data_IF_894302962608
#
_entry.id   IF_894302962608
#
_cell.length_a   1.000
_cell.length_b   1.000
_cell.length_c   1.000
_cell.angle_alpha   90.00
_cell.angle_beta   90.00
_cell.angle_gamma   90.00
#
_symmetry.space_group_name_H-M   'P 1'
#
loop_
_entity.id
_entity.type
_entity.pdbx_description
1 polymer ?
#
# COMPACT_ATOMS: atom_id res chain seq x y z
N UNK A 1 13.18 5.74 25.19
CA UNK A 1 12.59 4.56 24.55
C UNK A 1 10.61 5.11 23.82
N UNK A 2 10.30 5.93 24.99
CA UNK A 2 8.80 5.90 24.49
C UNK A 2 8.04 6.10 23.19
N UNK A 3 9.03 7.58 22.43
CA UNK A 3 8.78 8.10 21.63
C UNK A 3 8.67 7.20 20.24
N UNK A 4 9.64 6.40 20.45
CA UNK A 4 9.28 4.76 19.02
C UNK A 4 8.05 4.28 19.43
N UNK A 5 8.02 4.22 20.67
CA UNK A 5 6.68 3.22 20.73
C UNK A 5 5.31 3.96 20.56
N UNK A 6 4.70 5.20 20.91
CA UNK A 6 4.07 6.06 20.32
C UNK A 6 3.85 6.09 18.93
N UNK A 7 5.04 6.73 18.10
CA UNK A 7 4.87 6.92 16.62
C UNK A 7 4.71 5.91 15.82
N UNK A 8 4.51 4.40 16.25
CA UNK A 8 4.39 3.03 16.00
C UNK A 8 3.07 2.53 16.31
N UNK A 9 2.41 3.33 17.53
CA UNK A 9 0.79 3.20 17.91
C UNK A 9 -0.11 3.82 16.87
N UNK A 10 0.48 5.10 16.24
CA UNK A 10 0.08 6.19 15.13
C UNK A 10 0.03 5.42 14.49
N UNK A 11 1.00 4.98 13.79
CA UNK A 11 0.84 4.15 12.78
C UNK A 11 0.26 2.70 12.27
N UNK A 12 -0.21 2.11 13.33
CA UNK A 12 -1.15 1.29 13.53
C UNK A 12 -2.16 1.39 13.66
N UNK A 13 -2.58 2.45 13.73
CA UNK A 13 -4.25 3.71 14.13
C UNK A 13 -4.15 4.12 13.00
N UNK A 14 -3.20 4.38 11.96
CA UNK A 14 -3.52 4.43 10.34
C UNK A 14 -3.51 3.28 9.99
N UNK A 15 -3.08 2.22 9.79
CA UNK A 15 -3.12 0.91 8.98
C UNK A 15 -4.90 0.81 9.30
N UNK A 16 -5.08 0.59 10.83
CA UNK A 16 -6.40 0.26 10.98
C UNK A 16 -7.40 1.24 9.88
N UNK A 17 -7.42 2.67 10.33
CA UNK A 17 -8.22 3.24 9.69
C UNK A 17 -8.32 3.27 7.95
N UNK A 18 -7.25 2.57 7.42
CA UNK A 18 -6.95 2.59 5.91
C UNK A 18 -7.75 1.24 5.62
N UNK A 19 -7.65 -0.27 6.75
CA UNK A 19 -8.33 -1.01 6.38
C UNK A 19 -9.44 -1.23 6.75
N UNK A 20 -10.22 0.27 7.32
CA UNK A 20 -11.77 0.49 7.52
C UNK A 20 -12.31 1.23 6.33
N UNK A 21 -11.79 1.72 5.98
CA UNK A 21 -12.30 2.93 4.81
C UNK A 21 -12.02 1.26 3.47
N UNK A 22 -10.76 1.02 3.60
CA UNK A 22 -10.88 -0.07 2.11
C UNK A 22 -12.47 -1.09 2.34
N UNK A 23 -12.91 -1.53 3.30
CA UNK A 23 -13.62 -2.29 3.97
C UNK A 23 -15.13 -1.71 3.59
N UNK A 24 -14.88 -0.48 3.45
CA UNK A 24 -16.64 0.16 3.48
C UNK A 24 -16.54 1.13 2.19
N UNK A 25 -15.25 1.26 1.14
CA UNK A 25 -15.27 1.87 -0.10
C UNK A 25 -15.72 0.41 -0.85
N UNK A 26 -17.21 0.63 -2.05
CA UNK A 26 -17.27 -0.24 -2.75
C UNK A 26 -16.32 -0.49 -3.93
N UNK A 27 -15.70 -1.97 -4.38
CA UNK A 27 -14.84 -2.11 -5.81
C UNK A 27 -15.40 -1.38 -6.67
N UNK A 28 -14.36 -0.41 -7.17
CA UNK A 28 -14.12 0.21 -8.46
C UNK A 28 -14.80 -0.43 -9.44
N UNK A 29 -15.58 -0.91 -10.40
CA UNK A 29 -15.77 -1.07 -11.33
C UNK A 29 -14.24 -1.48 -12.59
N UNK A 30 -14.30 -2.54 -13.10
CA UNK A 30 -12.80 -2.72 -13.75
C UNK A 30 -12.71 -1.49 -15.31
N UNK A 31 -14.49 -1.03 -16.11
CA UNK A 31 -14.61 -0.43 -16.91
C UNK A 31 -14.10 0.72 -16.60
N UNK A 32 -14.68 1.67 -14.88
CA UNK A 32 -14.26 2.78 -14.68
C UNK A 32 -13.39 3.22 -14.03
N UNK A 33 -12.26 2.16 -13.47
CA UNK A 33 -10.94 2.06 -13.19
C UNK A 33 -10.23 2.45 -14.60
N UNK A 34 -10.62 1.45 -15.75
CA UNK A 34 -9.40 1.34 -17.00
C UNK A 34 -9.42 2.63 -17.68
N UNK A 35 -11.33 3.45 -17.52
CA UNK A 35 -11.38 4.88 -18.03
C UNK A 35 -10.64 5.95 -17.53
N UNK A 36 -10.70 6.06 -16.63
CA UNK A 36 -9.94 7.08 -15.40
C UNK A 36 -8.23 6.69 -15.71
N UNK A 37 -7.92 5.39 -15.93
CA UNK A 37 -6.58 5.04 -16.02
C UNK A 37 -5.89 6.02 -17.37
N UNK A 38 -6.90 5.59 -18.24
CA UNK A 38 -6.76 6.25 -19.91
C UNK A 38 -6.72 8.01 -19.91
N UNK A 39 -7.58 8.22 -19.10
CA UNK A 39 -7.85 9.97 -18.99
C UNK A 39 -6.33 10.71 -18.33
N UNK A 40 -6.23 9.55 -17.28
CA UNK A 40 -4.65 9.92 -16.74
C UNK A 40 -3.63 9.80 -17.35
N UNK A 41 -3.33 8.79 -18.16
CA UNK A 41 -2.17 8.03 -18.62
C UNK A 41 -2.31 9.45 -20.22
N UNK A 42 -3.28 10.14 -20.56
CA UNK A 42 -3.28 10.82 -21.49
C UNK A 42 -3.09 12.31 -21.38
N UNK A 43 -3.60 12.70 -19.89
CA UNK A 43 -3.03 13.75 -19.31
C UNK A 43 -1.68 13.83 -19.11
N UNK A 44 -0.97 12.93 -18.77
CA UNK A 44 0.56 13.00 -18.45
C UNK A 44 1.33 12.75 -19.74
N UNK A 45 1.07 11.99 -20.72
CA UNK A 45 1.54 12.33 -22.36
C UNK A 45 1.18 13.81 -22.12
N UNK A 46 0.43 14.09 -22.57
CA UNK A 46 0.17 15.82 -22.98
C UNK A 46 0.94 16.91 -22.31
N UNK A 47 1.20 16.73 -20.85
CA UNK A 47 2.36 17.47 -20.25
C UNK A 47 3.37 17.23 -20.06
N UNK A 48 3.88 16.31 -20.90
CA UNK A 48 5.51 15.51 -21.18
C UNK A 48 5.79 16.05 -22.46
N UNK A 49 4.97 16.04 -23.24
CA UNK A 49 4.79 16.44 -24.45
C UNK A 49 5.41 18.35 -24.84
N UNK A 50 4.33 18.70 -23.62
CA UNK A 50 3.87 19.98 -23.76
C UNK A 50 5.53 20.65 -22.53
N UNK A 51 5.79 20.05 -21.91
CA UNK A 51 6.72 20.95 -21.62
C UNK A 51 8.19 20.20 -21.31
N UNK A 52 8.06 19.29 -21.92
CA UNK A 52 9.36 18.14 -21.93
C UNK A 52 10.19 17.65 -20.53
N UNK A 53 9.02 17.60 -19.61
CA UNK A 53 9.24 16.72 -18.29
C UNK A 53 8.89 15.34 -18.11
N UNK A 54 10.01 15.10 -17.32
CA UNK A 54 9.94 13.22 -17.05
C UNK A 54 8.32 12.52 -16.83
N UNK A 55 8.56 11.50 -16.95
CA UNK A 55 7.26 10.65 -16.85
C UNK A 55 6.97 10.61 -15.24
N UNK A 56 8.07 10.75 -14.49
CA UNK A 56 8.03 11.27 -12.54
C UNK A 56 7.97 12.39 -12.45
N UNK A 57 7.62 13.32 -12.76
CA UNK A 57 7.49 14.79 -12.86
C UNK A 57 6.02 14.90 -13.82
N UNK A 58 5.46 14.51 -14.56
CA UNK A 58 4.11 14.53 -15.23
C UNK A 58 2.91 13.54 -14.28
N UNK A 59 3.24 12.39 -13.93
CA UNK A 59 2.63 11.84 -13.44
C UNK A 59 2.40 12.27 -11.76
N UNK A 60 2.83 13.34 -11.21
CA UNK A 60 2.61 13.28 -9.77
C UNK A 60 2.33 11.88 -8.88
N UNK A 61 2.94 11.04 -9.07
CA UNK A 61 2.79 9.63 -8.43
C UNK A 61 3.01 9.86 -6.95
N UNK A 62 2.14 9.06 -6.39
CA UNK A 62 2.19 9.05 -4.96
C UNK A 62 3.62 8.62 -4.16
N UNK A 63 3.63 8.94 -2.92
CA UNK A 63 4.78 8.61 -2.54
C UNK A 63 6.32 8.64 -2.27
N UNK A 64 6.69 8.29 -3.55
CA UNK A 64 7.94 8.53 -3.96
C UNK A 64 8.52 9.63 -5.26
N UNK A 65 7.14 10.23 -5.68
CA UNK A 65 7.84 11.06 -6.65
C UNK A 65 9.06 12.25 -6.17
N UNK A 66 8.99 12.20 -5.00
CA UNK A 66 10.30 13.39 -4.36
C UNK A 66 11.40 12.24 -4.65
N UNK A 67 11.80 11.28 -4.70
CA UNK A 67 12.98 10.65 -4.60
C UNK A 67 13.59 10.00 -6.19
N UNK A 68 12.38 10.35 -7.05
CA UNK A 68 12.85 9.33 -8.65
C UNK A 68 13.27 9.87 -9.58
N UNK A 69 14.50 10.89 -9.10
CA UNK A 69 15.47 11.79 -9.96
C UNK A 69 16.77 10.47 -10.22
N UNK A 70 16.84 10.37 -9.06
CA UNK A 70 18.50 9.26 -8.95
C UNK A 70 17.60 8.06 -8.73
N UNK A 71 18.53 7.00 -9.25
CA UNK A 71 17.98 5.68 -9.08
C UNK A 71 18.74 4.97 -7.62
N UNK A 72 19.86 5.84 -7.20
CA UNK A 72 20.82 5.33 -5.99
C UNK A 72 20.21 6.25 -4.93
N UNK A 73 19.91 7.29 -4.94
CA UNK A 73 18.90 8.06 -4.17
C UNK A 73 17.78 6.99 -3.62
N UNK A 74 16.68 7.04 -4.39
CA UNK A 74 15.88 6.24 -4.20
C UNK A 74 15.73 4.72 -3.44
N UNK A 75 17.38 4.31 -4.15
CA UNK A 75 17.15 2.91 -3.09
C UNK A 75 17.94 3.33 -1.79
N UNK A 76 18.63 3.98 -1.87
CA UNK A 76 18.83 4.83 -0.25
C UNK A 76 17.87 5.21 0.68
N UNK A 77 17.03 6.27 0.20
CA UNK A 77 15.86 6.20 0.81
C UNK A 77 15.07 4.89 0.85
N UNK A 78 14.67 4.41 0.16
CA UNK A 78 13.98 2.98 0.11
C UNK A 78 14.40 2.04 1.52
N UNK A 79 15.05 1.85 1.61
CA UNK A 79 16.05 1.65 2.32
C UNK A 79 16.09 2.06 3.94
N UNK A 80 16.21 3.22 3.92
CA UNK A 80 15.92 4.04 5.31
C UNK A 80 14.64 3.79 6.13
N UNK A 81 13.71 3.99 5.24
CA UNK A 81 11.80 2.91 5.53
C UNK A 81 11.31 2.14 5.44
N UNK A 82 12.49 0.99 5.62
CA UNK A 82 12.25 -0.41 5.32
C UNK A 82 11.75 -1.06 6.43
N UNK A 83 11.67 -0.73 7.59
CA UNK A 83 11.14 -0.60 8.99
C UNK A 83 9.99 0.11 9.59
N UNK A 84 10.14 1.23 8.64
CA UNK A 84 9.33 2.43 9.25
C UNK A 84 7.40 2.34 8.95
N UNK A 85 7.08 1.79 9.69
CA UNK A 85 5.66 1.72 9.47
C UNK A 85 4.80 2.89 8.94
N UNK A 86 4.74 4.09 9.86
CA UNK A 86 4.43 5.06 9.74
C UNK A 86 4.56 5.80 7.58
N UNK A 87 6.27 5.45 7.45
CA UNK A 87 6.45 6.16 6.38
C UNK A 87 5.88 5.04 4.89
N UNK A 88 5.84 3.76 5.63
CA UNK A 88 5.17 2.40 4.56
C UNK A 88 3.74 2.74 4.15
N UNK A 89 2.93 2.83 5.51
CA UNK A 89 1.76 2.72 5.29
C UNK A 89 0.73 4.59 5.05
N UNK A 90 1.72 5.55 5.34
CA UNK A 90 1.56 6.96 4.09
C UNK A 90 2.18 6.63 2.46
N UNK A 91 2.74 6.15 2.18
CA UNK A 91 2.95 5.33 1.01
C UNK A 91 1.54 5.05 0.22
N UNK A 92 1.48 3.46 1.22
CA UNK A 92 0.05 2.98 0.70
C UNK A 92 -1.38 3.83 0.74
N UNK A 93 -1.80 4.05 1.61
CA UNK A 93 -2.50 5.16 1.81
C UNK A 93 -2.51 6.66 0.72
N UNK A 94 -2.14 6.72 0.31
CA UNK A 94 -1.40 8.05 -1.12
C UNK A 94 -1.60 7.30 -2.57
N UNK A 95 -1.48 6.42 -2.64
CA UNK A 95 -1.49 5.14 -3.46
C UNK A 95 -3.14 4.62 -4.00
N UNK A 96 -3.93 4.58 -2.59
CA UNK A 96 -5.25 4.05 -2.50
C UNK A 96 -6.09 5.23 -3.15
N UNK A 97 -5.88 6.84 -2.63
CA UNK A 97 -6.28 8.00 -2.85
C UNK A 97 -5.94 8.34 -4.46
N UNK A 98 -4.65 7.58 -4.69
CA UNK A 98 -4.29 7.57 -6.15
C UNK A 98 -5.39 7.09 -7.25
N UNK A 99 -5.52 5.78 -6.75
CA UNK A 99 -5.98 4.78 -7.23
C UNK A 99 -7.88 5.32 -7.89
N UNK A 100 -8.25 5.82 -6.84
CA UNK A 100 -10.03 6.23 -6.74
C UNK A 100 -10.11 7.57 -7.68
N UNK A 101 -8.78 8.05 -7.62
CA UNK A 101 -9.16 9.34 -8.64
C UNK A 101 -8.50 9.29 -10.23
N UNK A 102 -7.79 8.02 -10.43
CA UNK A 102 -6.82 8.14 -11.51
C UNK A 102 -6.81 6.38 -12.17
N UNK A 103 -7.64 5.55 -11.05
CA UNK A 103 -7.85 4.19 -11.63
C UNK A 103 -6.42 3.49 -11.80
N UNK A 104 -5.57 4.29 -11.34
CA UNK A 104 -4.26 3.25 -11.36
C UNK A 104 -3.61 2.73 -10.11
N UNK A 105 -3.58 1.15 -10.02
CA UNK A 105 -3.30 0.65 -8.71
C UNK A 105 -1.96 0.81 -8.01
N UNK A 106 -2.34 0.99 -6.68
CA UNK A 106 -1.27 0.97 -5.85
C UNK A 106 0.01 -0.31 -5.97
N UNK A 107 1.45 0.17 -5.83
CA UNK A 107 2.09 -0.63 -6.75
C UNK A 107 2.36 -1.78 -4.83
N UNK A 108 1.93 -3.07 -5.10
CA UNK A 108 1.72 -4.21 -4.03
C UNK A 108 3.09 -4.08 -3.17
N UNK A 109 4.37 -3.73 -3.55
CA UNK A 109 5.36 -3.57 -2.34
C UNK A 109 5.38 -2.97 -1.20
N UNK A 110 4.54 -1.79 -1.32
CA UNK A 110 4.64 -1.40 0.15
C UNK A 110 3.61 -1.57 0.59
N UNK A 111 2.64 -2.36 0.57
CA UNK A 111 1.44 -2.90 1.53
C UNK A 111 2.13 -4.42 2.03
N UNK A 112 3.45 -4.90 1.35
CA UNK A 112 3.53 -6.56 1.58
C UNK A 112 4.47 -5.74 2.35
N UNK A 113 5.58 -4.74 2.60
CA UNK A 113 6.60 -4.57 3.64
C UNK A 113 5.82 -3.64 5.14
N UNK A 114 4.19 -3.25 5.16
CA UNK A 114 3.56 -3.10 6.00
C UNK A 114 3.50 -4.45 6.58
N UNK A 115 2.83 -5.10 6.20
CA UNK A 115 2.92 -6.75 6.34
C UNK A 115 3.99 -7.38 7.05
N UNK A 116 5.15 -7.27 6.87
CA UNK A 116 6.22 -7.88 7.01
C UNK A 116 6.45 -7.07 8.55
N UNK A 117 6.30 -5.44 8.35
CA UNK A 117 6.82 -5.20 9.89
C UNK A 117 5.43 -5.59 10.92
N UNK A 118 4.36 -5.65 10.49
CA UNK A 118 3.32 -5.93 11.29
C UNK A 118 3.77 -7.65 12.27
N UNK A 119 4.38 -8.56 10.80
CA UNK A 119 4.41 -9.67 11.40
C UNK A 119 5.25 -9.83 12.38
N UNK A 120 6.90 -9.06 12.28
CA UNK A 120 7.92 -9.00 13.15
C UNK A 120 7.70 -8.55 14.66
N UNK A 121 6.21 -7.59 14.65
CA UNK A 121 5.97 -7.63 16.20
C UNK A 121 5.02 -8.10 16.37
N UNK A 122 4.30 -9.70 15.87
CA UNK A 122 3.41 -10.12 16.51
C UNK A 122 2.19 -9.57 16.02
N UNK A 123 1.71 -9.00 15.48
CA UNK A 123 0.29 -8.11 15.45
C UNK A 123 -0.24 -9.06 14.27
N UNK A 124 -0.53 -10.52 14.27
CA UNK A 124 -1.57 -10.71 13.29
C UNK A 124 -3.00 -10.90 12.75
N UNK A 125 -4.13 -10.29 13.65
CA UNK A 125 -4.98 -9.78 13.57
C UNK A 125 -4.98 -8.46 12.65
N UNK A 126 -4.09 -7.36 13.04
CA UNK A 126 -4.23 -6.35 12.20
C UNK A 126 -3.71 -6.60 10.80
N UNK A 127 -2.35 -7.26 10.45
CA UNK A 127 -2.02 -8.12 9.66
C UNK A 127 -2.66 -8.40 8.55
N UNK A 128 -3.48 -9.67 9.19
CA UNK A 128 -4.83 -10.49 8.52
C UNK A 128 -5.95 -9.25 7.83
N UNK A 129 -6.27 -8.41 8.68
CA UNK A 129 -7.52 -7.56 8.37
C UNK A 129 -6.61 -6.42 7.31
N UNK A 130 -5.84 -6.12 7.72
CA UNK A 130 -5.43 -5.19 6.41
C UNK A 130 -4.95 -5.82 5.27
N UNK A 131 -4.24 -7.06 4.89
CA UNK A 131 -3.72 -7.78 3.78
C UNK A 131 -5.13 -8.19 2.91
N UNK A 132 -6.06 -8.65 3.69
CA UNK A 132 -7.56 -8.94 3.69
C UNK A 132 -7.79 -8.05 2.42
N UNK A 133 -8.36 -6.63 2.78
CA UNK A 133 -8.71 -5.31 2.77
C UNK A 133 -8.44 -5.35 1.85
N UNK A 134 -6.78 -4.86 1.57
CA UNK A 134 -5.99 -4.47 0.46
C UNK A 134 -5.94 -5.22 -1.01
N UNK A 135 -6.49 -6.92 -0.64
CA UNK A 135 -6.42 -7.89 -1.79
C UNK A 135 -7.53 -8.10 -2.64
N UNK A 136 -8.76 -7.77 -1.51
CA UNK A 136 -9.89 -7.61 -2.50
C UNK A 136 -10.76 -6.27 -2.93
N UNK A 137 -9.32 -5.05 -2.75
CA UNK A 137 -9.76 -4.34 -4.03
C UNK A 137 -8.45 -4.05 -5.02
N UNK A 138 -7.37 -4.95 -5.04
CA UNK A 138 -6.05 -4.46 -5.72
C UNK A 138 -5.67 -5.87 -6.36
N UNK A 139 -5.77 -7.08 -5.07
CA UNK A 139 -5.42 -8.54 -6.00
C UNK A 139 -5.97 -9.34 -6.92
N UNK A 140 -7.19 -8.95 -7.97
CA UNK A 140 -7.78 -9.92 -8.75
C UNK A 140 -6.68 -10.68 -9.44
N UNK A 141 -7.87 -12.04 -10.02
CA UNK A 141 -7.03 -12.81 -10.64
C UNK A 141 -6.16 -13.17 -11.54
N UNK A 142 -5.46 -12.25 -12.24
CA UNK A 142 -4.69 -11.76 -13.82
C UNK A 142 -3.34 -10.59 -13.13
N UNK A 143 -3.38 -10.66 -11.68
CA UNK A 143 -2.44 -9.83 -10.86
C UNK A 143 -0.80 -10.73 -10.87
N UNK A 144 -0.03 -9.66 -10.79
CA UNK A 144 1.59 -10.58 -10.76
C UNK A 144 1.78 -11.35 -9.26
N UNK A 145 3.49 -11.89 -9.32
CA UNK A 145 3.33 -12.88 -8.50
C UNK A 145 3.29 -12.31 -6.85
N UNK A 146 3.31 -11.11 -6.82
CA UNK A 146 3.18 -10.03 -5.34
C UNK A 146 1.98 -9.96 -4.45
N UNK A 147 1.35 -9.77 -5.77
CA UNK A 147 -0.52 -10.15 -5.19
C UNK A 147 -1.07 -11.19 -4.77
N UNK A 148 -0.58 -12.38 -5.51
CA UNK A 148 -0.83 -13.78 -4.61
C UNK A 148 -0.14 -14.11 -3.73
N UNK A 149 1.27 -13.36 -3.44
CA UNK A 149 1.60 -13.66 -2.03
C UNK A 149 1.27 -12.87 -1.15
N UNK A 150 0.53 -11.62 -1.40
CA UNK A 150 -0.26 -10.98 -0.61
C UNK A 150 -1.43 -11.87 -0.52
N UNK A 151 -2.03 -12.46 -0.80
CA UNK A 151 -3.33 -13.27 -0.54
C UNK A 151 -3.15 -14.48 0.72
N UNK A 152 -2.16 -14.82 -0.21
CA UNK A 152 -1.16 -16.40 0.77
C UNK A 152 -1.06 -16.10 2.25
N UNK A 153 -0.39 -14.90 2.14
CA UNK A 153 -0.07 -14.36 3.68
C UNK A 153 -1.25 -13.54 4.31
N UNK A 154 -1.97 -13.16 4.06
CA UNK A 154 -3.32 -12.67 4.45
C UNK A 154 -4.41 -14.03 5.22
N UNK A 155 -4.26 -15.24 4.73
CA UNK A 155 -4.68 -16.44 5.02
C UNK A 155 -3.62 -16.88 6.66
N UNK A 156 -2.43 -16.95 5.89
CA UNK A 156 -1.60 -17.05 6.96
C UNK A 156 -1.57 -16.18 8.21
N UNK A 157 -1.72 -14.76 8.31
CA UNK A 157 -1.92 -13.99 9.01
C UNK A 157 -3.01 -14.29 9.84
N UNK A 158 -4.15 -14.61 9.08
CA UNK A 158 -5.04 -14.99 10.25
C UNK A 158 -5.44 -16.09 10.71
N UNK A 159 -4.72 -17.53 10.30
CA UNK A 159 -4.37 -18.15 10.76
C UNK A 159 -3.46 -18.25 12.38
N UNK A 160 -2.90 -17.40 11.91
CA UNK A 160 -1.87 -17.10 13.03
C UNK A 160 -2.68 -16.64 14.21
N UNK A 161 -3.47 -15.61 13.91
CA UNK A 161 -4.32 -14.34 14.70
C UNK A 161 -5.36 -15.44 15.55
N UNK A 162 -5.67 -16.24 14.63
CA UNK A 162 -6.60 -17.40 15.34
C UNK A 162 -6.06 -18.46 16.63
N UNK A 163 -4.79 -18.63 16.72
CA UNK A 163 -3.75 -19.30 17.45
C UNK A 163 -3.40 -18.69 18.29
N UNK A 164 -2.92 -17.45 18.02
CA UNK A 164 -2.39 -16.85 19.63
C UNK A 164 -3.97 -16.46 20.36
N UNK A 165 -5.01 -15.98 19.70
CA UNK A 165 -5.77 -16.13 20.36
C UNK A 165 -6.30 -17.23 21.14
N UNK A 166 -6.43 -17.98 20.96
CA UNK A 166 -6.80 -19.52 21.38
C UNK A 166 -5.64 -20.30 22.64
N UNK A 167 -4.08 -18.97 22.20
CA UNK A 167 -3.47 -19.41 23.49
C UNK A 167 -3.10 -18.76 24.46
N UNK A 168 -4.19 -17.75 24.77
CA UNK A 168 -4.01 -16.74 25.76
C UNK A 168 -4.55 -16.91 26.76
N UNK A 169 -3.80 -17.46 28.25
CA UNK A 169 -4.80 -18.06 29.58
C UNK A 169 -5.51 -16.89 29.99
N UNK A 170 -6.85 -17.00 30.22
CA UNK A 170 -7.86 -16.18 31.12
C UNK A 170 -6.80 -16.00 32.31
#
# INVERSE_FOLDING_TARGET
MAGTDEAFQTALIEVQLLTAFLNKTPLVPDEVSLALSREYSRSMWDKMLATGCTLGEASGGPGTAMVTRDHAEFVAYMRSISDDLAAQIKIVKEGVEHYLRHGDSPPPAYAWRVAVILRKRKIFSVEADFLEAFAAHFCHESVGRTEIQIAQRAIKARMLATRAATAAPE
#
